data_IF_120451029587
#
_entry.id   IF_120451029587
#
_cell.length_a   1.000
_cell.length_b   1.000
_cell.length_c   1.000
_cell.angle_alpha   90.00
_cell.angle_beta   90.00
_cell.angle_gamma   90.00
#
_symmetry.space_group_name_H-M   'P 1'
#
loop_
_entity.id
_entity.type
_entity.pdbx_description
1 polymer ?
#
# COMPACT_ATOMS: atom_id res chain seq x y z
N UNK A 1 1.43 -12.61 36.82
CA UNK A 1 0.38 -12.59 35.65
C UNK A 1 0.99 -12.05 34.26
N UNK A 2 0.69 -13.09 33.47
CA UNK A 2 1.41 -12.52 31.78
C UNK A 2 0.35 -12.30 31.52
N UNK A 3 0.12 -10.98 30.71
CA UNK A 3 -0.61 -10.30 29.87
C UNK A 3 -0.69 -10.83 28.45
N UNK A 4 -1.58 -11.89 28.08
CA UNK A 4 -1.57 -12.08 26.92
C UNK A 4 -2.55 -11.77 25.93
N UNK A 5 -1.87 -10.44 24.99
CA UNK A 5 -2.33 -9.37 24.11
C UNK A 5 -2.74 -9.85 23.54
N UNK A 6 -3.54 -11.60 22.85
CA UNK A 6 -3.85 -11.80 21.54
C UNK A 6 -5.14 -10.78 20.64
N UNK A 7 -4.47 -10.59 19.78
CA UNK A 7 -5.18 -9.39 19.07
C UNK A 7 -6.05 -9.72 18.11
N UNK A 8 -6.26 -11.09 17.77
CA UNK A 8 -6.76 -12.16 16.57
C UNK A 8 -7.57 -12.96 17.71
N UNK A 9 -8.32 -13.58 16.81
CA UNK A 9 -9.54 -14.57 17.15
C UNK A 9 -9.13 -15.54 16.39
N UNK A 10 -9.45 -16.94 16.99
CA UNK A 10 -9.49 -17.93 15.71
C UNK A 10 -10.43 -18.71 15.93
N UNK A 11 -11.31 -18.40 14.18
CA UNK A 11 -12.46 -19.86 14.28
C UNK A 11 -11.88 -20.19 12.78
N UNK A 12 -12.06 -21.48 12.77
CA UNK A 12 -12.22 -22.25 11.56
C UNK A 12 -10.57 -22.45 10.73
N UNK A 13 -9.80 -22.26 11.67
CA UNK A 13 -8.40 -21.63 10.82
C UNK A 13 -8.25 -20.38 10.11
N UNK A 14 -8.94 -19.70 10.60
CA UNK A 14 -8.98 -18.16 10.38
C UNK A 14 -8.67 -17.19 11.56
N UNK A 15 -7.71 -15.69 11.20
CA UNK A 15 -7.41 -15.08 12.28
C UNK A 15 -8.46 -13.47 11.72
N UNK A 16 -8.85 -13.48 13.06
CA UNK A 16 -9.88 -12.16 12.71
C UNK A 16 -9.45 -10.86 13.92
N UNK A 17 -9.46 -10.08 13.72
CA UNK A 17 -9.25 -8.87 14.68
C UNK A 17 -10.44 -8.83 16.02
N UNK A 18 -9.72 -8.62 16.92
CA UNK A 18 -11.31 -8.86 17.89
C UNK A 18 -11.45 -7.61 18.05
N UNK A 19 -11.59 -6.25 17.21
CA UNK A 19 -12.40 -5.25 16.62
C UNK A 19 -13.37 -5.50 15.70
N UNK A 20 -13.22 -6.62 14.81
CA UNK A 20 -14.82 -6.72 13.91
C UNK A 20 -15.84 -6.88 15.09
N UNK A 21 -17.16 -6.62 14.55
CA UNK A 21 -18.16 -7.12 15.01
C UNK A 21 -18.59 -8.22 14.49
N UNK A 22 -17.96 -8.25 13.08
CA UNK A 22 -18.52 -9.47 12.34
C UNK A 22 -17.58 -10.34 11.34
N UNK A 23 -17.64 -11.54 11.45
CA UNK A 23 -16.36 -12.25 10.60
C UNK A 23 -17.07 -11.53 9.06
N UNK A 24 -16.01 -11.12 8.22
CA UNK A 24 -16.08 -10.50 6.96
C UNK A 24 -16.42 -12.01 5.79
N UNK A 25 -17.12 -11.79 5.19
CA UNK A 25 -17.44 -13.10 4.26
C UNK A 25 -15.95 -13.72 4.14
N UNK A 26 -16.06 -15.18 4.38
CA UNK A 26 -14.70 -15.45 3.42
C UNK A 26 -14.66 -15.66 2.10
N UNK A 27 -13.70 -15.37 1.47
CA UNK A 27 -13.45 -14.95 0.35
C UNK A 27 -13.35 -16.75 -0.90
N UNK A 28 -14.60 -16.60 -1.90
CA UNK A 28 -14.57 -17.61 -2.48
C UNK A 28 -13.98 -18.14 -3.41
N UNK A 29 -12.85 -18.84 -2.86
CA UNK A 29 -11.48 -19.18 -3.32
C UNK A 29 -10.54 -18.57 -4.02
N UNK A 30 -9.01 -18.99 -3.97
CA UNK A 30 -7.81 -17.94 -4.25
C UNK A 30 -7.67 -17.61 -5.62
N UNK A 31 -8.06 -15.94 -5.20
CA UNK A 31 -7.80 -15.42 -6.40
C UNK A 31 -6.09 -15.19 -6.22
N UNK A 32 -5.72 -15.29 -7.76
CA UNK A 32 -4.40 -15.29 -7.78
C UNK A 32 -4.20 -13.88 -8.20
N UNK A 33 -4.07 -13.18 -7.09
CA UNK A 33 -4.38 -11.57 -7.29
C UNK A 33 -3.25 -10.45 -7.52
N UNK A 34 -3.53 -10.62 -9.32
CA UNK A 34 -2.16 -10.15 -10.03
C UNK A 34 -1.55 -8.39 -9.60
N UNK A 35 -0.67 -7.77 -9.26
CA UNK A 35 -0.73 -6.75 -8.46
C UNK A 35 -1.61 -5.49 -9.43
N UNK A 36 -1.40 -5.67 -10.22
CA UNK A 36 -2.48 -4.68 -10.79
C UNK A 36 -4.42 -4.77 -11.03
N UNK A 37 -4.38 -5.67 -10.35
CA UNK A 37 -5.82 -6.27 -9.87
C UNK A 37 -6.16 -5.66 -8.40
N UNK A 38 -5.16 -5.57 -7.32
CA UNK A 38 -4.69 -5.49 -6.63
C UNK A 38 -5.21 -4.02 -6.22
N UNK A 39 -4.59 -3.20 -7.28
CA UNK A 39 -4.88 -1.44 -7.81
C UNK A 39 -6.32 -0.99 -7.67
N UNK A 40 -6.94 -1.70 -8.15
CA UNK A 40 -8.17 -1.39 -8.58
C UNK A 40 -9.38 -2.18 -7.12
N UNK A 41 -9.12 -2.59 -6.42
CA UNK A 41 -9.12 -3.62 -5.19
C UNK A 41 -8.68 -2.73 -3.83
N UNK A 42 -7.57 -1.80 -3.91
CA UNK A 42 -7.37 -1.60 -2.80
C UNK A 42 -8.16 -0.63 -2.12
N UNK A 43 -9.50 -0.50 -2.15
CA UNK A 43 -10.54 0.23 -1.73
C UNK A 43 -11.85 -1.05 -1.04
N UNK A 44 -11.55 -2.52 -0.93
CA UNK A 44 -12.07 -3.13 -0.50
C UNK A 44 -11.14 -3.70 0.33
N UNK A 45 -11.71 -4.15 1.61
CA UNK A 45 -11.39 -5.11 2.57
C UNK A 45 -10.86 -6.42 1.87
N UNK A 46 -9.85 -6.83 2.33
CA UNK A 46 -8.99 -8.13 1.63
C UNK A 46 -8.70 -9.11 2.36
N UNK A 47 -8.63 -10.10 2.39
CA UNK A 47 -8.01 -11.09 3.10
C UNK A 47 -6.17 -11.40 2.76
N UNK A 48 -5.96 -11.57 4.04
CA UNK A 48 -4.33 -12.01 4.27
C UNK A 48 -3.67 -12.80 3.42
N UNK A 49 -3.12 -13.09 2.30
CA UNK A 49 -2.13 -13.77 1.25
C UNK A 49 -1.18 -14.28 2.30
N UNK A 50 -0.36 -15.13 1.93
CA UNK A 50 1.29 -16.08 2.14
C UNK A 50 2.15 -14.58 1.33
N UNK A 51 1.10 -14.17 0.16
CA UNK A 51 2.17 -13.33 -0.91
C UNK A 51 2.04 -12.17 -0.68
N UNK A 52 0.63 -11.50 -0.15
CA UNK A 52 0.64 -10.20 0.48
C UNK A 52 -0.08 -9.92 1.45
N UNK A 53 0.74 -10.11 2.87
CA UNK A 53 0.06 -10.15 4.36
C UNK A 53 -0.50 -8.86 4.37
N UNK A 54 0.00 -7.41 3.56
CA UNK A 54 -0.28 -6.59 4.56
C UNK A 54 -2.05 -6.06 3.48
N UNK A 55 -2.64 -6.62 2.90
CA UNK A 55 -3.96 -6.61 2.19
C UNK A 55 -4.61 -5.78 3.22
N UNK A 56 -5.09 -6.64 4.72
CA UNK A 56 -5.69 -6.12 5.74
C UNK A 56 -5.66 -4.63 6.05
N UNK A 57 -4.57 -4.18 5.91
CA UNK A 57 -3.79 -3.52 6.39
C UNK A 57 -4.40 -1.78 5.86
N UNK A 58 -4.76 -1.97 4.52
CA UNK A 58 -4.88 -1.10 3.17
C UNK A 58 -6.31 -0.49 3.43
N UNK A 59 -5.93 0.87 3.97
CA UNK A 59 -7.28 1.78 4.13
C UNK A 59 -8.19 1.94 3.27
N UNK A 60 -9.62 1.58 3.58
CA UNK A 60 -10.07 1.60 2.50
C UNK A 60 -11.05 3.00 2.08
N UNK A 61 -10.85 4.03 3.10
CA UNK A 61 -11.23 5.45 2.06
C UNK A 61 -10.18 6.23 2.52
N UNK A 62 -9.09 6.14 1.93
CA UNK A 62 -7.82 7.10 2.43
C UNK A 62 -7.90 8.79 2.44
N UNK A 63 -8.06 9.19 3.62
CA UNK A 63 -7.62 10.65 3.54
C UNK A 63 -6.29 11.03 3.32
N UNK A 64 -6.02 11.48 2.17
CA UNK A 64 -4.33 11.98 2.10
C UNK A 64 -4.41 13.43 2.50
N UNK A 65 -4.50 13.36 3.99
CA UNK A 65 -4.60 14.78 4.36
C UNK A 65 -3.13 14.68 5.38
N UNK A 66 -2.66 16.00 5.82
CA UNK A 66 -1.33 16.25 6.34
C UNK A 66 -0.09 16.37 5.98
N UNK A 67 0.63 16.58 6.38
CA UNK A 67 2.23 17.22 5.84
C UNK A 67 2.72 16.30 4.80
N UNK A 68 2.64 15.17 5.43
CA UNK A 68 3.48 13.80 4.48
C UNK A 68 2.20 13.21 3.90
N UNK A 69 1.34 13.35 3.69
CA UNK A 69 0.08 12.62 2.66
C UNK A 69 -0.49 13.35 1.82
N UNK A 70 -0.52 14.92 1.78
CA UNK A 70 -1.34 16.06 0.84
C UNK A 70 -0.59 15.72 -0.50
N UNK A 71 0.85 15.60 -0.36
CA UNK A 71 1.34 15.32 -2.12
C UNK A 71 0.36 14.46 -2.77
N UNK A 72 0.09 13.36 -1.55
CA UNK A 72 -0.95 12.31 -2.86
C UNK A 72 -2.38 12.86 -3.09
N UNK A 73 -2.78 13.77 -2.45
CA UNK A 73 -4.90 14.56 -2.43
C UNK A 73 -4.93 14.90 -3.97
N UNK A 74 -3.94 14.81 -5.25
CA UNK A 74 -4.54 14.78 -6.13
C UNK A 74 -5.73 13.93 -6.84
N UNK A 75 -6.91 15.26 -7.01
CA UNK A 75 -8.18 14.73 -7.63
C UNK A 75 -7.78 14.56 -9.16
N UNK A 76 -8.34 13.18 -9.61
CA UNK A 76 -8.38 12.69 -11.38
C UNK A 76 -8.85 13.55 -12.33
N UNK A 77 -9.61 14.87 -11.75
CA UNK A 77 -9.67 15.79 -12.73
C UNK A 77 -8.82 17.11 -12.70
N UNK A 78 -7.49 16.90 -11.16
CA UNK A 78 -6.63 17.95 -11.30
C UNK A 78 -5.38 17.40 -11.10
N UNK A 79 -5.02 16.28 -11.75
CA UNK A 79 -3.79 15.54 -11.61
C UNK A 79 -3.15 16.19 -12.24
N UNK A 80 -2.01 17.00 -12.18
CA UNK A 80 -0.82 17.85 -12.77
C UNK A 80 0.13 16.95 -13.58
N UNK A 81 -0.48 17.01 -14.76
CA UNK A 81 0.35 16.06 -16.09
C UNK A 81 0.76 17.51 -17.10
N UNK A 82 2.35 18.01 -16.96
CA UNK A 82 2.45 18.64 -17.82
C UNK A 82 3.19 18.14 -18.75
N UNK A 83 3.46 18.89 -19.84
CA UNK A 83 3.97 18.60 -21.65
C UNK A 83 5.59 18.95 -21.27
N UNK A 84 6.53 17.60 -21.37
CA UNK A 84 8.06 17.78 -21.51
C UNK A 84 8.45 17.51 -22.30
N UNK A 85 8.94 18.74 -23.47
CA UNK A 85 9.49 18.29 -24.86
C UNK A 85 8.25 17.70 -25.61
N UNK A 86 8.18 16.43 -25.93
CA UNK A 86 7.63 15.42 -27.02
C UNK A 86 6.40 15.07 -25.87
N UNK A 87 6.77 14.81 -24.94
CA UNK A 87 5.85 13.79 -23.57
C UNK A 87 5.45 14.59 -22.87
N UNK A 88 4.68 13.76 -21.96
CA UNK A 88 3.65 14.23 -20.80
C UNK A 88 4.21 13.42 -19.88
N UNK A 89 4.21 14.11 -18.47
CA UNK A 89 4.58 13.63 -17.25
C UNK A 89 4.00 14.54 -15.97
N UNK A 90 4.16 13.41 -14.72
CA UNK A 90 3.55 14.35 -13.75
C UNK A 90 4.54 15.59 -13.09
N UNK A 91 4.23 16.39 -13.00
CA UNK A 91 4.97 17.92 -12.55
C UNK A 91 6.00 17.35 -12.02
N UNK A 92 7.08 18.03 -12.04
CA UNK A 92 8.51 17.86 -11.98
C UNK A 92 8.45 17.68 -10.14
N UNK A 93 7.78 18.70 -9.91
CA UNK A 93 7.76 18.91 -8.34
C UNK A 93 6.91 17.96 -7.28
N UNK A 94 6.08 17.48 -7.82
CA UNK A 94 5.42 16.56 -7.54
C UNK A 94 6.43 14.81 -7.93
N UNK A 95 6.99 14.64 -9.00
CA UNK A 95 7.52 13.41 -8.83
C UNK A 95 8.70 13.83 -7.98
N UNK A 96 9.22 14.11 -7.34
CA UNK A 96 10.50 14.86 -6.46
C UNK A 96 9.91 14.35 -5.07
N UNK A 97 8.68 14.82 -5.32
CA UNK A 97 7.89 14.83 -3.25
C UNK A 97 7.40 13.73 -3.55
N UNK A 98 6.69 12.41 -4.61
CA UNK A 98 6.67 11.57 -4.15
C UNK A 98 7.47 10.50 -4.06
N UNK A 99 8.71 10.75 -4.80
CA UNK A 99 10.02 10.21 -4.69
C UNK A 99 10.64 10.22 -3.94
N UNK A 100 10.68 11.10 -3.14
CA UNK A 100 11.14 11.16 -1.72
C UNK A 100 9.82 10.73 -0.23
N UNK A 101 9.09 10.54 -0.52
CA UNK A 101 7.81 9.91 0.26
C UNK A 101 7.95 8.14 -0.02
N UNK A 102 8.39 8.11 -0.97
CA UNK A 102 8.40 6.48 -1.52
C UNK A 102 10.02 5.88 -0.38
N UNK A 103 10.99 6.31 -0.97
CA UNK A 103 11.96 6.31 -0.31
C UNK A 103 11.90 6.29 1.09
N UNK A 104 11.06 7.39 1.77
CA UNK A 104 11.12 7.25 3.04
C UNK A 104 10.10 6.06 3.74
N UNK A 105 8.98 6.12 3.36
CA UNK A 105 8.21 4.97 3.58
C UNK A 105 9.26 3.93 3.65
N UNK A 106 10.08 3.38 2.18
CA UNK A 106 10.64 2.08 2.38
C UNK A 106 12.05 2.29 3.44
N UNK A 107 12.21 2.82 3.88
CA UNK A 107 13.48 3.27 4.62
C UNK A 107 12.98 3.01 6.18
N UNK A 108 12.45 3.25 6.22
CA UNK A 108 11.61 3.62 7.89
C UNK A 108 10.59 1.80 7.82
N UNK A 109 9.97 1.28 6.97
CA UNK A 109 9.70 0.07 6.82
C UNK A 109 10.85 -0.92 7.16
N UNK A 110 12.15 -0.75 6.18
CA UNK A 110 13.03 -1.92 6.37
C UNK A 110 13.61 -1.36 8.37
N UNK A 111 13.94 -0.34 8.28
CA UNK A 111 14.45 -0.11 10.19
C UNK A 111 13.94 -0.56 10.95
N UNK A 112 12.06 -0.45 11.10
CA UNK A 112 11.53 -1.19 11.36
C UNK A 112 11.74 -2.44 11.60
N UNK A 113 11.65 -3.11 10.57
CA UNK A 113 11.17 -4.44 10.40
C UNK A 113 12.54 -5.27 10.90
N UNK A 114 13.82 -4.52 10.51
CA UNK A 114 15.50 -4.89 11.19
C UNK A 114 15.44 -4.84 12.66
N UNK A 115 14.13 -4.24 13.22
CA UNK A 115 14.23 -4.05 14.94
C UNK A 115 13.60 -4.87 15.65
N UNK A 116 12.54 -5.50 14.96
CA UNK A 116 11.58 -6.96 15.55
C UNK A 116 12.07 -8.38 15.58
N UNK A 117 12.18 -8.77 16.46
CA UNK A 117 12.77 -10.16 16.71
C UNK A 117 12.31 -11.33 15.69
N UNK A 118 12.67 -11.73 15.52
CA UNK A 118 12.36 -12.40 14.19
C UNK A 118 11.46 -13.78 14.45
N UNK A 119 10.85 -14.07 15.96
CA UNK A 119 9.93 -14.64 16.31
C UNK A 119 8.97 -14.38 16.54
N UNK A 120 8.87 -12.82 16.13
CA UNK A 120 7.41 -12.15 16.36
C UNK A 120 6.88 -11.97 15.22
N UNK A 121 7.58 -12.00 13.78
CA UNK A 121 7.04 -12.25 12.84
C UNK A 121 5.92 -12.94 12.22
N UNK A 122 5.07 -12.42 12.30
CA UNK A 122 3.69 -13.36 11.86
C UNK A 122 3.55 -13.78 10.44
N UNK A 123 3.47 -14.59 9.52
CA UNK A 123 3.16 -14.39 7.95
C UNK A 123 4.30 -13.72 7.38
N UNK A 124 5.35 -14.76 7.09
CA UNK A 124 6.69 -14.12 6.43
C UNK A 124 6.51 -12.43 5.64
N UNK A 125 7.20 -11.91 5.72
CA UNK A 125 7.03 -10.60 5.16
C UNK A 125 7.85 -10.97 3.80
N UNK A 126 7.17 -11.22 2.60
CA UNK A 126 7.65 -11.36 1.38
C UNK A 126 7.81 -9.91 0.64
N UNK A 127 9.50 -9.56 0.40
CA UNK A 127 9.43 -8.20 -0.50
C UNK A 127 9.07 -8.58 -1.65
N UNK A 128 9.02 -9.66 -2.11
CA UNK A 128 8.64 -10.33 -3.97
C UNK A 128 6.89 -9.44 -4.01
N UNK A 129 5.93 -9.33 -3.34
CA UNK A 129 4.87 -9.62 -3.90
C UNK A 129 4.26 -8.15 -4.93
N UNK A 130 4.53 -6.90 -4.09
CA UNK A 130 4.07 -5.73 -4.51
C UNK A 130 5.14 -4.29 -5.27
N UNK A 131 4.34 -4.12 -6.42
CA UNK A 131 5.65 -3.37 -7.27
C UNK A 131 6.04 -2.42 -6.31
N UNK A 132 6.82 -1.33 -6.39
CA UNK A 132 7.10 -0.05 -5.78
C UNK A 132 6.43 0.82 -6.49
N UNK A 133 5.57 2.00 -6.18
CA UNK A 133 5.61 3.65 -6.48
C UNK A 133 6.14 3.59 -8.18
N UNK A 134 6.98 3.92 -7.82
CA UNK A 134 7.94 4.02 -9.02
C UNK A 134 7.68 3.30 -10.55
N UNK A 135 7.64 2.13 -10.08
CA UNK A 135 7.53 0.96 -11.18
C UNK A 135 5.93 1.18 -12.07
N UNK A 136 4.84 1.87 -11.81
CA UNK A 136 3.91 2.34 -12.03
C UNK A 136 3.74 3.32 -13.52
N UNK A 137 5.76 4.72 -13.17
CA UNK A 137 5.56 5.14 -13.80
C UNK A 137 5.25 6.49 -13.69
N UNK A 138 5.13 6.97 -12.56
CA UNK A 138 4.96 8.67 -12.47
C UNK A 138 5.78 9.49 -12.59
N UNK A 139 7.52 8.64 -12.74
CA UNK A 139 8.91 9.53 -12.59
C UNK A 139 9.07 9.79 -14.72
N UNK A 140 8.59 8.57 -15.41
CA UNK A 140 8.47 8.99 -16.63
C UNK A 140 7.48 9.37 -17.66
N UNK A 141 8.17 10.28 -18.64
CA UNK A 141 7.48 10.85 -19.42
C UNK A 141 7.07 9.91 -20.51
N UNK A 142 5.32 9.98 -20.58
CA UNK A 142 4.23 9.13 -21.55
C UNK A 142 3.78 10.22 -23.30
N UNK A 143 3.65 9.15 -23.60
CA UNK A 143 3.42 9.89 -25.06
C UNK A 143 2.16 10.73 -25.26
N UNK A 144 1.33 10.59 -24.24
CA UNK A 144 0.00 10.77 -24.22
C UNK A 144 -0.27 11.47 -22.51
N UNK A 145 -1.23 12.37 -22.30
CA UNK A 145 -1.74 13.22 -21.07
C UNK A 145 -1.99 12.21 -20.33
N UNK A 146 -3.22 11.66 -21.03
CA UNK A 146 -3.97 10.36 -20.69
C UNK A 146 -3.59 9.26 -20.11
N UNK A 147 -2.34 9.25 -20.56
CA UNK A 147 -1.52 7.72 -19.90
C UNK A 147 -0.30 8.25 -19.23
N UNK A 148 0.11 9.36 -19.16
CA UNK A 148 0.56 9.65 -17.85
C UNK A 148 -0.24 10.13 -16.85
N UNK A 149 -1.49 10.82 -16.57
CA UNK A 149 -2.65 10.22 -15.42
C UNK A 149 -2.49 9.11 -15.24
N UNK A 150 -3.16 8.14 -16.04
CA UNK A 150 -2.99 6.68 -15.43
C UNK A 150 -2.04 6.12 -14.62
N UNK A 151 -1.11 6.26 -15.32
CA UNK A 151 0.04 5.88 -14.70
C UNK A 151 0.29 6.62 -13.02
N UNK A 152 0.12 7.45 -13.21
CA UNK A 152 -0.07 8.48 -12.10
C UNK A 152 -1.22 7.99 -10.75
N UNK A 153 -1.82 7.97 -11.23
CA UNK A 153 -2.93 7.29 -10.15
C UNK A 153 -2.63 5.94 -9.66
N UNK A 154 -2.00 4.83 -10.97
CA UNK A 154 -1.73 3.67 -10.57
C UNK A 154 -0.68 4.02 -9.22
N UNK A 155 0.49 4.60 -9.83
CA UNK A 155 1.72 4.89 -8.66
C UNK A 155 0.79 5.40 -7.40
N UNK A 156 0.11 6.62 -7.44
CA UNK A 156 -0.78 6.90 -6.24
C UNK A 156 -1.45 5.54 -5.42
N UNK A 157 -2.25 4.93 -5.97
CA UNK A 157 -2.77 3.70 -5.16
C UNK A 157 -1.97 3.00 -4.94
N UNK A 158 -0.25 2.22 -5.07
CA UNK A 158 0.82 1.56 -5.04
C UNK A 158 1.22 2.34 -3.67
N UNK A 159 1.35 3.52 -3.45
CA UNK A 159 1.42 4.31 -2.00
C UNK A 159 0.63 3.33 -1.24
N UNK A 160 -0.81 3.30 -1.23
CA UNK A 160 -1.36 2.28 -0.69
C UNK A 160 -1.22 1.09 0.21
N UNK A 161 -0.76 0.52 -0.77
CA UNK A 161 0.39 -0.77 -0.15
C UNK A 161 1.72 -0.81 0.23
N UNK A 162 2.49 0.53 -0.05
CA UNK A 162 3.49 0.52 0.37
C UNK A 162 2.98 1.07 2.03
N UNK A 163 2.24 2.11 2.52
CA UNK A 163 1.37 2.82 3.63
C UNK A 163 1.24 1.14 4.27
N UNK A 164 0.34 0.49 4.10
CA UNK A 164 -0.45 -0.76 4.16
C UNK A 164 0.42 -1.49 5.13
N UNK A 165 1.81 -1.73 3.97
CA UNK A 165 2.99 -2.60 5.00
C UNK A 165 4.01 -2.14 5.89
N UNK A 166 4.06 -0.66 5.81
CA UNK A 166 4.78 -0.07 7.09
C UNK A 166 3.59 -0.64 8.43
N UNK A 167 2.73 -0.14 8.32
CA UNK A 167 1.33 -0.51 9.29
C UNK A 167 1.56 -1.70 10.27
N UNK A 168 1.82 -2.37 8.42
CA UNK A 168 1.32 -4.18 9.25
C UNK A 168 2.80 -4.42 10.14
N UNK A 169 3.89 -3.39 9.83
CA UNK A 169 5.48 -3.78 10.45
C UNK A 169 5.47 -3.58 11.45
N UNK A 170 4.72 -1.91 11.92
CA UNK A 170 4.42 -1.37 13.41
C UNK A 170 3.72 -1.87 14.21
N UNK A 171 2.75 -2.85 13.23
CA UNK A 171 1.42 -3.77 14.60
C UNK A 171 2.49 -5.09 15.17
N UNK A 172 3.47 -5.38 14.08
CA UNK A 172 4.40 -6.05 15.16
C UNK A 172 5.30 -6.07 15.89
N UNK A 173 5.57 -4.57 16.00
CA UNK A 173 6.53 -3.98 17.19
C UNK A 173 5.86 -4.21 18.50
N UNK A 174 4.35 -4.32 18.62
CA UNK A 174 3.72 -4.25 20.15
C UNK A 174 3.42 -5.33 20.44
#
# INVERSE_FOLDING_TARGET
MKFEHQVFQVEDGFYVARNAEYMPKVPEVDICLRPYMLLKHGRIPQWSSPEYPHLPFIIRNPTFSGPLFSRLAQGPCLFPVEKIGSGYSLAKHLQESWRRLELALIEATNQIYNAIPKDRIIGGISDEGYPFPVRFGYWNPHETAEKAMQCALQSRNAFLHLMAKCTMIIAHLS
#
